data_IF_930209337291
#
_entry.id   IF_930209337291
#
_cell.length_a   1.000
_cell.length_b   1.000
_cell.length_c   1.000
_cell.angle_alpha   90.00
_cell.angle_beta   90.00
_cell.angle_gamma   90.00
#
_symmetry.space_group_name_H-M   'P 1'
#
loop_
_entity.id
_entity.type
_entity.pdbx_description
1 polymer ?
#
# COMPACT_ATOMS: atom_id res chain seq x y z
N UNK A 1 14.35 -5.73 1.35
CA UNK A 1 13.92 -4.46 0.82
C UNK A 1 12.16 -5.06 0.98
N UNK A 2 11.68 -3.86 1.84
CA UNK A 2 10.00 -4.33 2.00
C UNK A 2 9.65 -4.39 0.62
N UNK A 3 8.47 -5.01 0.45
CA UNK A 3 7.27 -5.30 -0.67
C UNK A 3 5.99 -4.75 -0.07
N UNK A 4 5.55 -3.25 -0.86
CA UNK A 4 4.38 -2.32 -0.33
C UNK A 4 3.68 -3.01 -1.56
N UNK A 5 2.08 -3.29 -1.40
CA UNK A 5 1.47 -3.67 -2.78
C UNK A 5 -0.08 -2.73 -2.18
N UNK A 6 -0.20 -1.68 -3.41
CA UNK A 6 -1.23 -0.91 -3.18
C UNK A 6 -2.66 -1.42 -3.80
N UNK A 7 -3.62 -1.36 -3.33
CA UNK A 7 -4.99 -1.79 -3.94
C UNK A 7 -5.79 -0.93 -4.05
N UNK A 8 -6.05 -0.21 -5.39
CA UNK A 8 -7.29 1.30 -5.18
C UNK A 8 -7.98 0.25 -7.00
N UNK A 9 -9.24 1.09 -6.63
CA UNK A 9 -10.30 0.68 -7.97
C UNK A 9 -10.40 1.45 -9.19
N UNK A 10 -9.66 2.45 -8.96
CA UNK A 10 -8.73 3.65 -10.01
C UNK A 10 -7.79 3.59 -10.48
N UNK A 11 -6.87 3.74 -11.70
CA UNK A 11 -5.47 3.66 -11.64
C UNK A 11 -4.91 4.74 -11.87
N UNK A 12 -5.51 5.60 -12.28
CA UNK A 12 -4.56 6.78 -12.48
C UNK A 12 -4.20 7.41 -10.77
N UNK A 13 -4.92 7.40 -10.63
CA UNK A 13 -4.73 8.18 -9.14
C UNK A 13 -3.32 7.34 -7.84
N UNK A 14 -3.97 5.91 -8.34
CA UNK A 14 -2.69 4.65 -7.76
C UNK A 14 -1.50 5.23 -8.02
N UNK A 15 -1.34 5.45 -9.51
CA UNK A 15 0.16 5.78 -9.99
C UNK A 15 0.55 7.20 -9.31
N UNK A 16 0.05 8.30 -9.52
CA UNK A 16 0.17 8.74 -8.35
C UNK A 16 0.94 8.62 -7.40
N UNK A 17 0.16 7.92 -6.44
CA UNK A 17 0.84 8.22 -5.56
C UNK A 17 1.78 6.53 -5.09
N UNK A 18 1.43 5.91 -5.94
CA UNK A 18 3.00 5.23 -6.04
C UNK A 18 4.23 5.79 -6.36
N UNK A 19 4.24 7.01 -6.76
CA UNK A 19 5.31 7.38 -7.52
C UNK A 19 5.56 8.83 -6.18
N UNK A 20 4.31 9.33 -5.27
CA UNK A 20 4.92 9.90 -3.99
C UNK A 20 5.50 9.15 -2.93
N UNK A 21 4.77 7.95 -2.87
CA UNK A 21 5.32 6.88 -1.59
C UNK A 21 6.86 7.05 -2.13
N UNK A 22 7.48 6.45 -3.21
CA UNK A 22 8.82 6.21 -3.77
C UNK A 22 9.79 7.24 -3.81
N UNK A 23 9.16 8.60 -3.87
CA UNK A 23 10.22 9.54 -3.69
C UNK A 23 10.20 9.96 -2.51
N UNK A 24 9.20 9.63 -1.08
CA UNK A 24 9.49 9.74 0.08
C UNK A 24 9.90 8.61 0.45
N UNK A 25 9.89 7.42 0.33
CA UNK A 25 11.22 6.81 0.32
C UNK A 25 12.82 6.66 0.13
N UNK A 26 12.86 7.49 -0.88
CA UNK A 26 14.25 7.62 -1.48
C UNK A 26 14.77 8.82 -0.42
N UNK A 27 13.71 9.53 -0.04
CA UNK A 27 14.28 11.13 1.02
C UNK A 27 14.66 10.67 2.04
N UNK A 28 13.92 9.05 2.70
CA UNK A 28 14.15 8.90 4.23
C UNK A 28 15.39 7.58 3.95
N UNK A 29 15.62 7.36 2.91
CA UNK A 29 16.84 6.17 2.34
C UNK A 29 15.99 5.28 2.91
N UNK A 30 14.96 4.86 2.58
CA UNK A 30 14.10 3.70 3.05
C UNK A 30 14.30 2.40 1.74
N UNK A 31 14.73 1.38 1.77
CA UNK A 31 14.63 0.39 0.88
C UNK A 31 12.70 -0.16 0.76
N UNK A 32 12.47 -0.03 -0.31
CA UNK A 32 10.55 -0.70 -0.24
C UNK A 32 10.39 -0.59 -2.06
N UNK A 33 9.74 -1.53 -2.32
CA UNK A 33 9.54 -1.44 -3.59
C UNK A 33 7.88 -1.81 -3.34
N UNK A 34 7.63 -0.50 -3.78
CA UNK A 34 5.38 0.21 -4.28
C UNK A 34 5.38 -0.86 -5.69
N UNK A 35 4.57 -1.18 -5.38
CA UNK A 35 3.53 -1.85 -6.61
C UNK A 35 1.93 -1.58 -5.98
N UNK A 36 1.41 -1.01 -7.21
CA UNK A 36 -0.26 -1.08 -7.52
C UNK A 36 -0.94 -1.84 -8.12
N UNK A 37 -1.63 -2.68 -7.90
CA UNK A 37 -2.45 -3.71 -8.41
C UNK A 37 -3.99 -3.40 -8.32
N UNK A 38 -4.36 -4.15 -9.55
CA UNK A 38 -6.39 -4.13 -9.33
C UNK A 38 -6.27 -5.35 -7.95
N UNK A 39 -7.64 -5.68 -7.94
CA UNK A 39 -8.08 -6.26 -7.18
C UNK A 39 -8.07 -8.11 -8.04
N UNK A 40 -8.44 -8.03 -8.77
CA UNK A 40 -8.12 -9.24 -9.70
C UNK A 40 -6.99 -10.07 -9.39
N UNK A 41 -6.11 -9.51 -9.65
CA UNK A 41 -4.50 -9.93 -9.22
C UNK A 41 -3.54 -9.87 -8.29
N UNK A 42 -4.50 -9.84 -7.25
CA UNK A 42 -4.11 -10.02 -5.56
C UNK A 42 -3.12 -11.14 -5.26
N UNK A 43 -3.93 -12.48 -6.22
CA UNK A 43 -3.35 -14.02 -5.82
C UNK A 43 -2.03 -13.84 -6.56
N UNK A 44 -1.72 -13.46 -7.14
CA UNK A 44 -0.30 -13.38 -8.37
C UNK A 44 0.45 -12.78 -7.44
N UNK A 45 0.08 -11.36 -6.72
CA UNK A 45 1.38 -10.93 -5.91
C UNK A 45 1.40 -11.05 -4.12
N UNK A 46 0.90 -11.47 -3.84
CA UNK A 46 0.69 -12.21 -2.61
C UNK A 46 2.17 -12.46 -2.41
N UNK A 47 2.80 -13.47 -2.34
CA UNK A 47 4.19 -14.19 -2.30
C UNK A 47 5.25 -12.83 -2.46
N UNK A 48 5.85 -12.55 -0.99
CA UNK A 48 6.83 -11.64 -1.12
C UNK A 48 6.33 -10.29 -0.65
N UNK A 49 4.75 -10.01 -0.50
CA UNK A 49 4.96 -9.06 -0.16
C UNK A 49 4.26 -8.96 1.54
N UNK A 50 5.11 -8.11 1.79
CA UNK A 50 5.10 -7.66 3.42
C UNK A 50 4.15 -6.68 3.95
N UNK A 51 3.05 -6.09 3.09
CA UNK A 51 1.95 -5.12 3.47
C UNK A 51 0.98 -4.60 2.39
N UNK A 52 -0.29 -4.77 2.52
CA UNK A 52 -0.74 -4.71 1.52
C UNK A 52 -1.89 -3.12 2.10
N UNK A 53 -2.13 -2.18 0.74
CA UNK A 53 -2.29 -0.66 1.85
C UNK A 53 -3.91 -0.93 0.76
N UNK A 54 -4.77 -0.56 0.86
CA UNK A 54 -6.39 -0.75 0.13
C UNK A 54 -6.50 1.10 0.58
N UNK A 55 -6.95 1.34 -0.67
CA UNK A 55 -7.54 2.85 -1.02
C UNK A 55 -8.75 2.87 -0.27
N UNK A 56 -9.45 4.39 0.09
CA UNK A 56 -10.17 4.00 1.04
C UNK A 56 -11.44 3.91 0.22
N UNK A 57 -11.67 3.76 -1.19
CA UNK A 57 -12.67 3.18 -2.33
C UNK A 57 -12.99 1.60 -2.02
N UNK A 58 -12.05 0.82 -1.59
CA UNK A 58 -12.26 -0.21 -1.85
C UNK A 58 -12.05 -1.23 -0.17
N UNK A 59 -12.31 -0.17 0.59
CA UNK A 59 -12.12 -0.26 2.00
C UNK A 59 -12.92 -1.74 2.61
N UNK A 60 -14.36 -1.88 1.89
CA UNK A 60 -15.11 -2.78 1.65
C UNK A 60 -14.13 -4.15 1.48
N UNK A 61 -12.91 -4.11 0.93
CA UNK A 61 -12.80 -5.05 0.63
C UNK A 61 -11.57 -5.57 1.52
N UNK A 62 -11.35 -4.88 2.90
CA UNK A 62 -10.44 -5.26 3.55
C UNK A 62 -10.87 -7.39 4.42
N UNK A 63 -11.60 -7.23 4.29
CA UNK A 63 -11.96 -8.77 5.17
C UNK A 63 -11.75 -9.98 3.95
N UNK A 64 -12.20 -9.41 2.85
CA UNK A 64 -11.90 -10.32 1.52
C UNK A 64 -10.23 -10.66 1.72
N UNK A 65 -9.95 -9.28 1.12
CA UNK A 65 -8.55 -9.06 0.79
C UNK A 65 -7.45 -9.84 2.39
N UNK A 66 -7.73 -9.66 3.65
CA UNK A 66 -7.06 -10.20 4.80
C UNK A 66 -7.34 -11.56 5.23
N UNK A 67 -8.23 -11.64 4.33
CA UNK A 67 -8.23 -13.66 4.55
C UNK A 67 -7.69 -14.56 3.21
N UNK A 68 -7.41 -13.41 1.93
CA UNK A 68 -6.45 -14.18 1.16
C UNK A 68 -5.42 -13.90 1.48
N UNK A 69 -4.62 -12.76 2.26
CA UNK A 69 -3.23 -12.43 2.61
C UNK A 69 -3.12 -13.08 3.85
N UNK A 70 -3.61 -13.72 4.59
CA UNK A 70 -3.40 -14.41 5.43
C UNK A 70 -2.83 -13.68 6.95
N UNK A 71 -1.41 -14.12 6.72
CA UNK A 71 -0.14 -12.97 7.51
C UNK A 71 0.02 -12.12 7.42
N UNK A 72 -0.08 -11.49 6.03
CA UNK A 72 0.47 -10.63 5.73
C UNK A 72 -0.46 -9.42 6.33
N UNK A 73 -0.45 -7.87 6.56
CA UNK A 73 -0.76 -7.16 7.09
C UNK A 73 -1.54 -6.42 6.15
N UNK A 74 -3.18 -6.35 6.33
CA UNK A 74 -3.86 -5.10 5.24
C UNK A 74 -4.39 -4.05 6.07
N UNK A 75 -3.74 -2.76 5.57
CA UNK A 75 -4.64 -1.86 6.28
C UNK A 75 -5.49 -1.08 4.89
N UNK A 76 -6.41 0.27 5.49
CA UNK A 76 -6.85 0.99 4.81
C UNK A 76 -6.24 1.83 4.67
N UNK A 77 -6.11 2.56 4.20
CA UNK A 77 -5.53 4.44 3.71
C UNK A 77 -6.58 4.71 4.71
N UNK A 78 -6.00 6.04 5.10
CA UNK A 78 -6.67 7.24 5.75
C UNK A 78 -7.71 8.04 4.42
N UNK A 79 -8.70 8.29 4.26
CA UNK A 79 -9.01 9.15 3.64
C UNK A 79 -8.37 10.65 3.40
N UNK A 80 -7.68 10.69 4.39
CA UNK A 80 -7.92 12.39 4.06
C UNK A 80 -6.12 12.29 3.86
N UNK A 81 -5.46 11.13 4.16
CA UNK A 81 -4.34 10.99 3.36
C UNK A 81 -3.97 10.98 2.04
N UNK A 82 -5.25 9.85 1.48
CA UNK A 82 -5.11 9.14 0.47
C UNK A 82 -5.98 10.62 -0.48
N UNK A 83 -6.43 11.50 0.33
CA UNK A 83 -7.43 12.58 -0.74
C UNK A 83 -6.32 14.08 -1.20
N UNK A 84 -4.96 13.97 -0.01
CA UNK A 84 -4.01 15.05 -0.15
C UNK A 84 -3.02 14.69 -0.79
N UNK A 85 -3.15 13.19 -0.94
CA UNK A 85 -1.70 12.31 -2.02
C UNK A 85 -0.53 12.62 -0.92
N UNK A 86 -0.60 12.43 0.48
CA UNK A 86 0.15 12.47 1.39
C UNK A 86 0.76 10.74 1.14
N UNK A 87 1.88 10.73 0.34
CA UNK A 87 2.47 9.57 0.38
C UNK A 87 3.71 9.24 1.49
N UNK A 88 3.96 10.55 2.34
CA UNK A 88 5.26 10.16 2.69
C UNK A 88 4.41 9.99 3.96
N UNK A 89 3.32 10.44 4.44
CA UNK A 89 2.55 9.74 5.89
C UNK A 89 2.39 8.37 5.60
N UNK A 90 1.64 8.26 4.14
CA UNK A 90 1.56 6.97 4.00
C UNK A 90 2.26 5.80 4.37
N UNK A 91 3.95 5.90 3.62
CA UNK A 91 4.53 5.49 4.04
C UNK A 91 5.28 5.15 5.13
N UNK A 92 5.27 6.28 6.26
CA UNK A 92 5.72 5.91 7.28
C UNK A 92 4.71 5.05 8.05
N UNK A 93 3.67 5.72 7.97
CA UNK A 93 2.60 4.33 8.64
C UNK A 93 2.98 2.39 8.84
N UNK A 94 2.94 2.35 6.75
CA UNK A 94 3.31 1.26 6.30
C UNK A 94 4.78 0.60 7.06
N UNK A 95 6.00 1.48 7.07
CA UNK A 95 7.07 1.07 7.85
C UNK A 95 6.63 1.01 9.50
N UNK A 96 6.17 1.50 9.93
CA UNK A 96 5.42 1.41 11.50
C UNK A 96 5.17 0.15 11.85
N UNK A 97 4.13 -0.36 10.56
CA UNK A 97 3.27 -1.49 10.87
C UNK A 97 4.21 -2.11 10.44
N UNK A 98 5.48 -2.76 10.00
CA UNK A 98 6.42 -3.26 9.55
C UNK A 98 7.35 -3.51 10.41
N UNK A 99 8.05 -2.15 11.51
CA UNK A 99 8.82 -2.57 12.29
C UNK A 99 9.82 -1.84 12.06
N UNK A 100 9.60 -1.08 11.30
CA UNK A 100 10.52 -0.11 10.24
C UNK A 100 10.41 0.90 10.68
N UNK A 101 10.93 1.91 11.12
CA UNK A 101 10.98 3.68 11.62
C UNK A 101 12.14 4.25 11.09
#
# INVERSE_FOLDING_TARGET
MKNILLMCSAGMSTSIMVKKMTEAAAEINAEVAIKAIPEQQLNDHLAGTDIILLGPQVRFLLDKVQSAAKDIPVRVIDTMDYGTMNGEKILRQALAILGES
#
